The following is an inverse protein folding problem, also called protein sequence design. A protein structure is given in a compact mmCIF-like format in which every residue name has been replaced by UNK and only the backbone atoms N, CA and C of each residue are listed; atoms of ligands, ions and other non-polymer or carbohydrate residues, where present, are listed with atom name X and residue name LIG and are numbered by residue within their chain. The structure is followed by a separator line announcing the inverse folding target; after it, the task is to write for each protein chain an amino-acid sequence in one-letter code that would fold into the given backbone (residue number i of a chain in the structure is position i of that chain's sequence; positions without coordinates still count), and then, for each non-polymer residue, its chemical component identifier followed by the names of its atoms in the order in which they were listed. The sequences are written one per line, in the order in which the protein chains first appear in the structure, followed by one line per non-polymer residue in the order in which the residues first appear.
data_IF_515890089949
#
_entry.id   IF_515890089949
#
_cell.length_a   1.000
_cell.length_b   1.000
_cell.length_c   1.000
_cell.angle_alpha   90.00
_cell.angle_beta   90.00
_cell.angle_gamma   90.00
#
_symmetry.space_group_name_H-M   'P 1'
#
loop_
_entity.id
_entity.type
_entity.pdbx_description
1 polymer ?
#
# COMPACT_ATOMS: atom_id res chain seq x y z
N UNK A 1 -14.90 -14.29 -2.85
CA UNK A 1 -15.40 -12.77 -2.63
C UNK A 1 -14.37 -12.05 -2.34
N UNK A 2 -14.62 -10.50 -2.89
CA UNK A 2 -13.01 -9.64 -2.47
C UNK A 2 -14.25 -8.26 -2.40
N UNK A 3 -13.32 -7.89 -1.41
CA UNK A 3 -14.35 -6.50 -0.95
C UNK A 3 -13.15 -5.45 -0.71
N UNK A 4 -13.11 -4.48 -1.36
CA UNK A 4 -12.43 -3.57 -1.03
C UNK A 4 -13.24 -1.96 -0.75
N UNK A 5 -12.44 -1.13 0.20
CA UNK A 5 -13.72 0.04 0.14
C UNK A 5 -12.66 1.00 -0.31
N UNK A 6 -13.44 2.20 -0.96
CA UNK A 6 -12.52 3.19 -0.79
C UNK A 6 -11.76 3.87 0.23
N UNK A 7 -10.65 4.95 0.16
CA UNK A 7 -10.59 5.32 1.61
C UNK A 7 -11.35 6.98 1.48
N UNK A 8 -11.45 8.03 2.57
CA UNK A 8 -12.00 9.22 2.56
C UNK A 8 -11.25 9.89 1.58
N UNK A 9 -11.79 10.84 1.12
CA UNK A 9 -11.19 11.65 0.30
C UNK A 9 -10.33 12.69 0.90
N UNK A 10 -10.71 13.28 1.82
CA UNK A 10 -9.95 14.07 3.23
C UNK A 10 -8.23 13.68 3.86
N UNK A 11 -8.59 11.69 3.40
CA UNK A 11 -7.27 11.28 3.97
C UNK A 11 -6.17 11.57 2.91
N UNK A 12 -7.11 11.57 1.49
CA UNK A 12 -6.00 10.96 0.47
C UNK A 12 -5.34 13.03 0.11
N UNK A 13 -6.67 13.87 0.19
CA UNK A 13 -6.09 15.18 -0.25
C UNK A 13 -4.56 15.75 0.59
N UNK A 14 -4.86 15.02 1.79
CA UNK A 14 -3.54 15.21 2.96
C UNK A 14 -2.42 15.14 2.61
N UNK A 15 -2.08 13.64 1.44
CA UNK A 15 -0.96 13.03 1.47
C UNK A 15 -0.37 13.25 -0.10
N UNK A 16 -1.51 13.79 -1.38
CA UNK A 16 -1.12 13.86 -2.13
C UNK A 16 -0.23 15.12 -2.46
N UNK A 17 0.36 15.55 -3.65
CA UNK A 17 1.34 16.80 -3.58
C UNK A 17 1.25 17.15 -5.69
N UNK A 18 1.48 18.00 -5.74
CA UNK A 18 0.73 17.96 -6.75
C UNK A 18 1.66 17.53 -8.04
N UNK A 19 0.77 17.25 -9.19
CA UNK A 19 1.30 16.31 -10.24
C UNK A 19 1.41 14.75 -9.48
N UNK A 20 0.22 14.65 -10.01
CA UNK A 20 -0.33 12.92 -9.46
C UNK A 20 -0.63 12.05 -10.56
N UNK A 21 0.16 10.93 -10.53
CA UNK A 21 0.03 9.80 -11.47
C UNK A 21 -1.13 9.13 -10.77
N UNK A 22 -2.16 8.70 -10.98
CA UNK A 22 -3.35 7.50 -11.44
C UNK A 22 -3.12 6.36 -11.86
N UNK A 23 -2.86 4.79 -10.89
CA UNK A 23 -2.40 3.78 -11.13
C UNK A 23 -3.92 3.17 -10.64
N UNK A 24 -4.77 2.41 -11.56
CA UNK A 24 -5.42 1.46 -11.47
C UNK A 24 -5.02 -0.22 -11.52
N UNK A 25 -5.01 -0.79 -10.63
CA UNK A 25 -4.75 -2.25 -10.57
C UNK A 25 -6.25 -2.90 -11.09
N UNK A 26 -6.15 -3.95 -12.66
CA UNK A 26 -7.14 -4.15 -12.87
C UNK A 26 -7.21 -5.93 -12.95
N UNK A 27 -5.94 -6.36 -12.06
CA UNK A 27 -5.85 -7.94 -12.43
C UNK A 27 -7.42 -8.34 -11.63
N UNK A 28 -7.84 -8.28 -10.62
CA UNK A 28 -9.37 -8.58 -9.89
C UNK A 28 -10.23 -8.05 -10.12
N UNK A 29 -10.19 -7.12 -11.26
CA UNK A 29 -11.50 -6.18 -11.23
C UNK A 29 -12.56 -6.46 -11.19
N UNK A 30 -12.85 -7.71 -12.19
CA UNK A 30 -14.56 -8.53 -11.70
C UNK A 30 -15.12 -8.78 -10.59
N UNK A 31 -14.11 -8.73 -9.75
CA UNK A 31 -14.78 -9.32 -8.50
C UNK A 31 -14.24 -8.72 -7.26
N UNK A 32 -13.64 -7.86 -7.18
CA UNK A 32 -12.70 -6.96 -6.18
C UNK A 32 -13.26 -5.59 -6.00
N UNK A 33 -12.92 -4.99 -7.52
CA UNK A 33 -13.16 -3.59 -7.57
C UNK A 33 -14.03 -2.56 -7.57
N UNK A 34 -14.30 -1.86 -6.56
CA UNK A 34 -15.62 -0.94 -6.93
C UNK A 34 -15.19 0.25 -7.81
N UNK A 35 -15.40 0.38 -8.95
CA UNK A 35 -15.35 0.93 -10.36
C UNK A 35 -16.33 2.43 -10.11
N UNK A 36 -17.24 2.33 -9.86
CA UNK A 36 -18.20 3.36 -9.44
C UNK A 36 -17.61 4.59 -8.72
N UNK A 37 -17.50 4.31 -7.13
CA UNK A 37 -16.89 4.68 -6.25
C UNK A 37 -15.47 5.38 -6.63
N UNK A 38 -14.70 4.71 -7.36
CA UNK A 38 -13.13 5.33 -7.44
C UNK A 38 -13.52 6.37 -8.91
N UNK A 39 -14.52 5.93 -9.85
CA UNK A 39 -14.58 7.33 -10.46
C UNK A 39 -15.03 8.45 -10.01
N UNK A 40 -15.75 8.53 -8.46
CA UNK A 40 -16.74 9.15 -7.83
C UNK A 40 -15.59 10.06 -7.29
N UNK A 41 -14.40 9.47 -6.75
CA UNK A 41 -13.40 10.26 -5.86
C UNK A 41 -12.55 10.34 -6.68
N UNK A 42 -11.84 9.66 -7.68
CA UNK A 42 -11.08 10.36 -9.00
C UNK A 42 -11.65 12.19 -9.30
N UNK A 43 -13.20 11.81 -9.44
CA UNK A 43 -13.76 13.34 -9.82
C UNK A 43 -13.69 14.30 -8.79
N UNK A 44 -13.88 13.88 -7.38
CA UNK A 44 -13.49 14.92 -6.56
C UNK A 44 -12.28 15.49 -5.59
N UNK A 45 -11.61 14.44 -6.14
CA UNK A 45 -10.59 14.90 -6.25
C UNK A 45 -9.52 15.57 -8.00
N UNK A 46 -10.70 16.39 -8.84
CA UNK A 46 -10.42 16.77 -9.66
C UNK A 46 -9.04 16.37 -10.17
N UNK A 47 -9.27 14.87 -10.47
CA UNK A 47 -8.75 13.91 -11.46
C UNK A 47 -9.33 13.41 -12.42
N UNK A 48 -8.34 13.54 -13.85
CA UNK A 48 -9.13 13.18 -15.13
C UNK A 48 -8.44 11.44 -14.98
N UNK A 49 -10.00 10.96 -15.10
CA UNK A 49 -9.86 9.54 -15.15
C UNK A 49 -9.21 8.89 -16.80
N UNK A 50 -9.10 9.59 -17.52
CA UNK A 50 -8.39 9.45 -18.75
C UNK A 50 -6.75 9.49 -18.60
N UNK A 51 -6.23 9.64 -17.32
CA UNK A 51 -5.23 9.98 -17.12
C UNK A 51 -4.78 8.52 -16.19
N UNK A 52 -5.47 7.80 -16.23
CA UNK A 52 -5.57 6.47 -15.47
C UNK A 52 -4.80 5.36 -15.68
N UNK A 53 -3.65 4.96 -15.27
CA UNK A 53 -2.58 4.08 -16.15
C UNK A 53 -3.45 2.94 -15.23
N UNK A 54 -3.80 1.58 -16.29
CA UNK A 54 -4.31 0.97 -16.10
C UNK A 54 -2.79 -0.46 -15.97
N UNK A 55 -3.01 -1.05 -14.91
CA UNK A 55 -2.10 -2.32 -14.79
C UNK A 55 -2.98 -3.46 -14.16
N UNK A 56 -2.36 -4.31 -14.92
CA UNK A 56 -2.72 -6.01 -14.28
C UNK A 56 -1.77 -6.73 -13.31
N UNK A 57 -2.09 -7.16 -12.17
CA UNK A 57 -1.44 -7.79 -11.16
C UNK A 57 -0.81 -6.89 -10.20
N UNK A 58 -0.68 -5.95 -10.21
CA UNK A 58 0.67 -5.23 -9.25
C UNK A 58 1.10 -5.74 -7.69
N UNK A 59 0.38 -6.97 -7.55
CA UNK A 59 0.78 -8.26 -6.88
C UNK A 59 2.17 -8.81 -7.13
N UNK A 60 2.04 -8.91 -8.88
CA UNK A 60 3.23 -9.74 -9.36
C UNK A 60 4.60 -9.07 -9.43
N UNK A 61 5.66 -8.74 -9.30
CA UNK A 61 6.85 -8.57 -9.26
C UNK A 61 7.20 -8.02 -10.46
N UNK A 62 7.09 -9.07 -11.72
CA UNK A 62 7.79 -8.81 -12.69
C UNK A 62 6.75 -8.25 -13.76
N UNK A 63 5.31 -8.26 -13.27
CA UNK A 63 4.59 -7.64 -14.48
C UNK A 63 4.37 -6.55 -13.82
N UNK A 64 4.43 -5.90 -12.81
CA UNK A 64 4.89 -4.56 -12.60
C UNK A 64 5.70 -3.92 -13.12
N UNK A 65 7.14 -4.75 -13.45
CA UNK A 65 8.51 -4.23 -13.56
C UNK A 65 7.90 -3.69 -14.94
N UNK A 66 7.50 -4.90 -15.72
CA UNK A 66 7.38 -4.42 -17.12
C UNK A 66 6.37 -3.52 -17.19
N UNK A 67 5.07 -2.98 -16.66
CA UNK A 67 4.37 -1.96 -16.77
C UNK A 67 4.81 -0.70 -16.35
N UNK A 68 5.87 -0.68 -15.53
CA UNK A 68 6.52 0.56 -14.59
C UNK A 68 7.37 1.07 -15.91
N UNK A 69 8.18 -0.34 -16.60
CA UNK A 69 8.86 0.49 -17.90
C UNK A 69 8.02 1.24 -18.74
N UNK A 70 7.43 0.29 -19.03
CA UNK A 70 6.22 1.25 -20.14
C UNK A 70 5.74 2.85 -19.76
N UNK A 71 5.43 2.90 -18.85
CA UNK A 71 5.10 4.44 -18.01
C UNK A 71 5.67 5.08 -17.57
N UNK A 72 7.55 4.99 -17.59
CA UNK A 72 7.86 5.22 -16.91
C UNK A 72 8.39 7.13 -17.27
N UNK A 73 8.24 7.57 -18.48
CA UNK A 73 8.18 8.84 -18.38
C UNK A 73 6.77 9.75 -17.99
N UNK A 74 6.10 8.92 -17.60
CA UNK A 74 4.34 9.67 -17.18
C UNK A 74 4.91 9.51 -15.88
N UNK A 75 5.34 8.59 -14.92
CA UNK A 75 5.45 8.26 -13.53
C UNK A 75 6.76 9.04 -12.84
N UNK A 76 7.60 9.14 -13.91
CA UNK A 76 8.81 10.37 -13.02
C UNK A 76 8.57 11.68 -13.12
N UNK A 77 7.25 11.88 -14.16
CA UNK A 77 6.73 13.61 -13.85
C UNK A 77 6.25 14.05 -12.74
N UNK A 78 5.61 12.90 -12.10
CA UNK A 78 4.58 12.71 -11.08
C UNK A 78 5.83 12.69 -9.59
N UNK A 79 4.85 13.66 -8.81
CA UNK A 79 5.35 13.50 -7.41
C UNK A 79 5.01 12.62 -6.78
N UNK A 80 3.61 12.18 -6.84
CA UNK A 80 2.93 11.52 -5.94
C UNK A 80 2.03 10.61 -6.92
N UNK A 81 1.70 9.44 -6.56
CA UNK A 81 1.34 8.03 -7.53
C UNK A 81 -0.12 7.95 -6.33
N UNK A 82 -0.95 7.95 -6.81
CA UNK A 82 -2.24 7.41 -6.07
C UNK A 82 -2.39 5.95 -6.96
N UNK A 83 -2.26 4.88 -5.73
CA UNK A 83 -2.88 3.64 -6.46
C UNK A 83 -4.10 3.10 -6.19
N UNK A 84 -5.12 2.61 -6.62
CA UNK A 84 -6.15 1.51 -6.50
C UNK A 84 -5.96 0.01 -6.79
N UNK A 85 -5.63 -0.16 -5.57
CA UNK A 85 -5.15 -2.06 -5.66
C UNK A 85 -5.57 -2.52 -4.51
N UNK A 86 -4.95 -3.77 -4.07
CA UNK A 86 -5.29 -4.37 -2.55
C UNK A 86 -3.51 -3.94 -1.87
N UNK A 87 -4.05 -4.12 -0.88
CA UNK A 87 -2.47 -3.75 -0.19
C UNK A 87 -1.24 -4.90 -0.57
N UNK A 88 -1.18 -5.66 -1.05
CA UNK A 88 0.12 -6.73 -1.81
C UNK A 88 0.63 -5.80 -2.55
N UNK A 89 -0.91 -5.28 -3.81
CA UNK A 89 -0.28 -4.15 -4.92
C UNK A 89 0.36 -3.18 -4.76
N UNK A 90 0.39 -2.23 -3.87
CA UNK A 90 0.61 -1.30 -3.28
C UNK A 90 2.28 -1.45 -2.80
N UNK A 91 2.24 -2.45 -1.89
CA UNK A 91 4.02 -2.91 -1.41
C UNK A 91 4.80 -3.15 -2.43
N UNK A 92 4.60 -4.24 -3.38
CA UNK A 92 5.18 -4.31 -4.79
C UNK A 92 5.58 -2.80 -5.29
N UNK A 93 4.56 -1.88 -5.65
CA UNK A 93 4.54 -0.76 -6.44
C UNK A 93 5.49 -0.07 -5.36
N UNK A 94 5.26 0.53 -4.45
CA UNK A 94 6.39 1.55 -3.58
C UNK A 94 7.43 0.59 -3.31
N UNK A 95 7.98 -0.77 -3.36
CA UNK A 95 9.40 -1.39 -3.38
C UNK A 95 10.23 -1.17 -4.81
N UNK A 96 9.43 -0.97 -5.48
CA UNK A 96 9.99 -0.51 -6.91
C UNK A 96 9.94 1.21 -7.29
N UNK A 97 9.23 1.95 -6.16
CA UNK A 97 9.48 3.70 -6.80
C UNK A 97 9.94 3.90 -5.22
N UNK A 98 11.36 3.66 -5.45
CA UNK A 98 12.03 4.11 -3.31
C UNK A 98 11.56 5.91 -3.28
N UNK A 99 11.83 6.31 -4.03
CA UNK A 99 11.58 8.32 -3.58
C UNK A 99 10.27 8.65 -4.20
N UNK A 100 10.00 8.02 -5.13
CA UNK A 100 7.97 8.18 -4.91
C UNK A 100 6.93 7.83 -3.74
N UNK A 101 6.45 9.13 -3.51
CA UNK A 101 5.16 8.71 -2.67
C UNK A 101 4.05 8.15 -3.46
N UNK A 102 4.16 7.07 -2.55
CA UNK A 102 2.84 6.18 -3.43
C UNK A 102 2.22 6.16 -2.28
N UNK A 103 0.41 6.20 -2.86
CA UNK A 103 -0.55 6.62 -1.89
C UNK A 103 -1.56 5.63 -2.04
N UNK A 104 -2.13 5.01 -1.05
CA UNK A 104 -3.22 4.06 -0.95
C UNK A 104 -4.24 4.60 -1.57
N UNK A 105 -5.54 4.43 -2.41
CA UNK A 105 -6.96 4.66 -2.22
C UNK A 105 -7.76 3.77 -2.01
N UNK A 106 -7.27 2.26 -1.47
CA UNK A 106 -8.54 1.46 -0.80
C UNK A 106 -8.06 0.86 0.21
N UNK A 107 -9.03 0.62 1.46
CA UNK A 107 -8.65 -0.27 2.33
C UNK A 107 -9.43 -1.99 1.49
N UNK A 108 -8.10 -2.64 1.81
CA UNK A 108 -8.58 -4.37 1.25
C UNK A 108 -9.64 -4.93 2.73
N UNK A 109 -10.32 -5.08 2.52
CA UNK A 109 -11.35 -5.78 3.97
C UNK A 109 -11.42 -7.09 3.79
N UNK A 110 -11.55 -7.85 2.59
CA UNK A 110 -11.39 -8.91 2.09
C UNK A 110 -11.25 -9.72 0.89
N UNK A 111 -10.12 -10.68 0.65
CA UNK A 111 -9.42 -10.97 -1.01
C UNK A 111 -9.44 -12.43 -0.78
N UNK A 112 -10.35 -13.29 -1.15
CA UNK A 112 -10.62 -14.63 -1.32
C UNK A 112 -9.26 -15.19 -2.39
N UNK A 113 -7.68 -15.67 -2.18
CA UNK A 113 -7.01 -15.83 -3.04
C UNK A 113 -6.20 -14.70 -3.40
N UNK A 114 -4.66 -15.00 -3.86
CA UNK A 114 -4.11 -14.15 -4.75
C UNK A 114 -3.63 -14.10 -6.41
N UNK A 115 -3.14 -13.40 -6.81
CA UNK A 115 -2.36 -14.04 -7.73
C UNK A 115 -1.41 -14.79 -7.87
N UNK A 116 -1.35 -15.99 -8.30
CA UNK A 116 -0.27 -16.65 -8.36
C UNK A 116 0.73 -17.35 -8.20
N UNK A 117 1.39 -15.59 -8.40
CA UNK A 117 2.86 -15.31 -8.46
C UNK A 117 3.58 -15.25 -6.49
N UNK A 118 4.51 -16.01 -6.27
CA UNK A 118 5.27 -15.85 -4.87
C UNK A 118 5.42 -14.46 -4.33
N UNK A 119 5.07 -13.69 -3.62
CA UNK A 119 5.60 -12.66 -3.27
C UNK A 119 5.92 -12.42 -1.90
N UNK A 120 6.80 -11.70 -1.47
CA UNK A 120 7.57 -11.25 -0.04
C UNK A 120 6.41 -10.71 1.04
N UNK A 121 5.72 -10.20 0.47
CA UNK A 121 4.85 -8.97 0.71
C UNK A 121 3.50 -9.69 1.18
N UNK A 122 2.83 -9.34 2.50
CA UNK A 122 1.66 -9.60 3.11
C UNK A 122 0.55 -9.00 3.23
N UNK A 123 -0.56 -9.48 3.37
CA UNK A 123 -1.55 -8.25 3.60
C UNK A 123 -2.41 -9.10 4.50
N UNK A 124 -2.77 -8.28 5.80
CA UNK A 124 -3.66 -8.77 6.89
C UNK A 124 -5.51 -8.49 6.67
N UNK A 125 -5.53 -8.04 5.76
CA UNK A 125 -7.11 -7.47 5.18
C UNK A 125 -7.23 -6.64 6.72
N UNK A 126 -6.92 -5.83 6.91
CA UNK A 126 -7.12 -5.25 8.24
C UNK A 126 -8.74 -4.53 7.95
N UNK A 127 -9.00 -4.15 7.33
CA UNK A 127 -10.02 -3.37 6.57
C UNK A 127 -9.59 -1.20 6.90
N UNK A 128 -8.60 -1.91 7.58
CA UNK A 128 -7.24 0.06 8.03
C UNK A 128 -6.07 -0.10 6.96
N UNK A 129 -6.02 0.08 6.14
CA UNK A 129 -4.86 0.51 5.63
C UNK A 129 -3.86 1.03 6.15
N UNK A 130 -2.83 0.57 6.61
CA UNK A 130 -1.43 1.69 7.22
C UNK A 130 -0.30 2.06 6.54
N UNK A 131 -0.79 1.48 5.03
CA UNK A 131 0.29 1.55 4.32
C UNK A 131 1.13 2.98 3.48
N UNK A 132 -0.12 3.97 3.82
CA UNK A 132 0.15 5.30 3.79
C UNK A 132 0.88 6.35 4.69
N UNK A 133 0.62 6.06 6.33
CA UNK A 133 1.45 6.21 6.76
C UNK A 133 3.01 5.35 6.87
N UNK A 134 3.19 4.28 6.38
CA UNK A 134 4.44 3.69 6.29
C UNK A 134 5.48 3.67 5.20
N UNK A 135 4.73 4.34 4.10
CA UNK A 135 5.66 4.31 3.19
C UNK A 135 5.50 3.52 1.93
N UNK A 136 4.33 2.37 2.21
CA UNK A 136 3.93 1.33 1.57
C UNK A 136 4.57 0.01 2.48
N UNK A 137 5.32 0.15 3.38
CA UNK A 137 5.66 -0.95 4.37
C UNK A 137 5.08 -1.50 5.16
N UNK A 138 4.17 -2.67 5.43
CA UNK A 138 2.98 -3.13 5.86
C UNK A 138 3.55 -3.57 7.64
N UNK A 139 3.00 -2.74 8.77
CA UNK A 139 4.21 -2.80 10.17
C UNK A 139 3.17 -3.82 10.35
N UNK A 140 2.13 -4.03 10.12
CA UNK A 140 1.39 -5.30 10.86
C UNK A 140 1.77 -7.55 10.20
N UNK A 141 2.15 -6.98 9.04
CA UNK A 141 2.77 -8.53 8.04
C UNK A 141 4.11 -8.31 8.45
N UNK A 142 4.92 -7.05 8.59
CA UNK A 142 6.22 -7.12 8.13
C UNK A 142 6.68 -7.07 9.58
N UNK A 143 6.68 -6.53 10.49
CA UNK A 143 7.02 -6.30 12.12
C UNK A 143 7.06 -7.76 12.83
N UNK A 144 7.30 -8.99 13.00
CA UNK A 144 7.64 -9.97 13.54
C UNK A 144 6.45 -9.73 15.06
N UNK A 145 6.74 -8.46 15.90
CA UNK A 145 5.98 -8.19 16.59
C UNK A 145 4.50 -7.44 16.13
N UNK A 146 4.00 -7.12 14.83
CA UNK A 146 2.92 -6.56 14.69
C UNK A 146 2.77 -4.86 15.51
N UNK A 147 4.24 -4.52 15.54
CA UNK A 147 4.01 -3.65 16.37
C UNK A 147 3.44 -2.04 15.25
N UNK A 148 2.28 -1.29 15.74
CA UNK A 148 2.40 -0.44 14.68
C UNK A 148 2.61 1.25 15.48
N UNK A 149 3.14 1.50 16.59
CA UNK A 149 3.26 2.62 17.31
C UNK A 149 4.95 3.02 17.38
N UNK A 150 5.83 2.75 16.26
CA UNK A 150 6.66 2.49 16.19
C UNK A 150 7.82 1.51 16.41
N UNK A 151 9.22 1.72 16.56
CA UNK A 151 10.08 0.25 16.45
C UNK A 151 10.24 -0.04 18.21
N UNK A 152 10.61 -0.79 18.14
CA UNK A 152 10.68 -1.80 19.94
C UNK A 152 12.06 -1.31 20.58
N UNK A 153 12.96 -1.37 19.49
CA UNK A 153 14.04 -0.39 20.40
C UNK A 153 15.50 -1.71 20.16
N UNK A 154 14.95 -2.88 19.71
CA UNK A 154 15.58 -4.29 20.13
C UNK A 154 16.45 -4.21 18.62
N UNK A 155 16.21 -3.37 17.38
CA UNK A 155 16.78 -3.81 16.21
C UNK A 155 18.56 -3.40 16.24
N UNK A 156 18.88 -4.10 15.75
CA UNK A 156 20.25 -4.13 15.41
C UNK A 156 21.15 -3.87 13.67
N UNK A 157 21.34 -3.22 13.71
CA UNK A 157 22.33 -3.32 12.43
C UNK A 157 21.04 -3.44 11.43
N UNK A 158 19.89 -2.70 11.26
CA UNK A 158 18.82 -2.65 10.12
C UNK A 158 17.92 -4.28 10.53
N UNK A 159 18.86 -5.72 11.29
CA UNK A 159 18.27 -6.33 11.95
C UNK A 159 17.15 -6.62 12.86
N UNK A 160 16.07 -8.16 12.77
CA UNK A 160 14.76 -8.24 13.47
C UNK A 160 15.26 -8.24 15.20
N UNK A 161 15.48 -8.22 16.71
CA UNK A 161 16.02 -8.84 17.28
C UNK A 161 15.67 -10.42 17.36
N UNK A 162 14.61 -10.38 16.89
CA UNK A 162 13.74 -12.26 17.06
C UNK A 162 14.69 -13.10 16.32
N UNK A 163 15.79 -12.47 14.60
CA UNK A 163 16.28 -13.32 14.31
C UNK A 163 17.38 -12.33 13.60
N UNK A 164 18.39 -12.51 13.06
CA UNK A 164 19.44 -12.02 12.51
C UNK A 164 19.11 -12.09 11.15
N UNK A 165 17.95 -12.70 10.53
CA UNK A 165 18.15 -13.37 8.95
C UNK A 165 16.79 -12.26 8.54
N UNK A 166 15.77 -11.51 9.72
CA UNK A 166 14.82 -10.92 9.21
C UNK A 166 15.52 -9.50 9.35
N UNK A 167 14.78 -8.65 8.34
CA UNK A 167 14.94 -7.35 8.38
C UNK A 167 14.05 -6.77 9.45
N UNK A 168 14.82 -5.55 10.23
CA UNK A 168 13.50 -4.75 11.02
C UNK A 168 12.47 -4.20 10.32
N UNK A 169 11.42 -4.51 10.19
CA UNK A 169 10.18 -3.35 9.30
C UNK A 169 10.14 -1.66 9.54
N UNK A 170 10.37 -1.34 10.95
CA UNK A 170 10.47 -0.15 11.35
C UNK A 170 11.72 0.68 10.93
N UNK A 171 12.86 -0.03 10.85
CA UNK A 171 13.92 0.39 10.17
C UNK A 171 13.90 0.81 8.80
N UNK A 172 13.40 -0.31 8.14
CA UNK A 172 12.86 0.06 6.64
C UNK A 172 11.98 0.78 6.50
N UNK A 173 10.99 1.12 7.01
CA UNK A 173 9.65 2.23 6.94
C UNK A 173 10.71 3.71 7.21
N UNK A 174 11.29 3.62 8.37
CA UNK A 174 12.53 4.85 8.10
C UNK A 174 12.96 5.04 6.88
N UNK A 175 13.53 3.92 6.64
CA UNK A 175 14.67 4.67 5.38
C UNK A 175 13.50 4.93 3.67
N UNK A 176 12.54 3.78 3.78
CA UNK A 176 11.38 4.80 2.91
C UNK A 176 10.70 5.83 3.09
N UNK A 177 10.56 6.20 3.90
CA UNK A 177 9.71 7.42 4.69
C UNK A 177 10.94 9.01 4.21
N UNK A 178 11.73 8.21 4.44
CA UNK A 178 13.23 9.49 4.71
C UNK A 178 13.44 9.80 3.25
N UNK A 179 13.56 8.74 2.45
CA UNK A 179 13.81 8.51 0.44
C UNK A 179 12.83 8.93 -0.29
N UNK A 180 11.89 9.11 0.47
CA UNK A 180 10.06 9.55 -0.22
C UNK A 180 10.37 11.47 0.32
N UNK A 181 11.13 12.09 1.55
CA UNK A 181 10.91 13.21 1.85
C UNK A 181 10.00 12.94 2.87
N UNK A 182 9.15 12.28 3.27
CA UNK A 182 7.76 11.90 4.26
C UNK A 182 8.15 11.34 5.89
N UNK A 183 9.37 11.57 6.16
CA UNK A 183 9.89 11.49 7.57
C UNK A 183 9.00 12.01 8.43
N UNK A 184 8.27 12.96 8.54
CA UNK A 184 7.11 13.52 9.36
C UNK A 184 6.06 12.51 9.49
N UNK A 185 5.78 11.61 8.52
CA UNK A 185 5.11 10.79 8.94
C UNK A 185 5.36 9.54 10.16
N UNK A 186 6.52 9.41 9.69
CA UNK A 186 7.46 8.55 10.96
C UNK A 186 6.85 8.42 12.46
N UNK A 187 7.07 10.35 12.76
CA UNK A 187 7.02 10.40 13.69
C UNK A 187 4.93 10.72 14.60
N UNK A 188 4.06 10.52 13.53
CA UNK A 188 2.80 10.73 13.86
C UNK A 188 2.41 9.68 14.63
N UNK A 189 1.49 9.97 15.84
CA UNK A 189 0.78 9.11 16.11
C UNK A 189 0.08 8.49 15.10
N UNK A 190 -0.23 7.35 15.64
CA UNK A 190 -1.08 6.14 15.07
C UNK A 190 -2.07 5.95 15.83
N UNK A 191 -3.48 6.01 14.87
CA UNK A 191 -5.13 5.59 15.99
C UNK A 191 -4.45 4.10 16.34
N UNK A 192 -5.61 4.02 17.22
CA UNK A 192 -5.74 2.90 17.87
C UNK A 192 -6.24 2.11 16.43
N UNK A 193 -5.61 0.72 16.02
CA UNK A 193 -6.66 0.31 15.39
C UNK A 193 -8.26 -0.66 15.70
N UNK A 194 -9.35 -0.59 14.70
CA UNK A 194 -10.21 -0.80 14.94
C UNK A 194 -10.53 -2.51 14.54
N UNK A 195 -10.42 -3.15 15.45
CA UNK A 195 -10.56 -5.00 15.02
C UNK A 195 -11.57 -5.12 14.25
N UNK A 196 -12.86 -4.38 14.67
CA UNK A 196 -14.42 -4.62 13.95
C UNK A 196 -14.75 -4.53 12.51
N UNK A 197 -13.78 -3.86 11.77
CA UNK A 197 -13.36 -3.62 10.68
C UNK A 197 -13.12 -4.76 9.80
N UNK A 198 -11.35 -5.27 10.47
CA UNK A 198 -11.46 -6.88 9.53
C UNK A 198 -12.77 -7.67 9.42
N UNK A 199 -13.03 -8.12 8.53
CA UNK A 199 -14.20 -9.05 8.31
C UNK A 199 -13.39 -10.51 9.37
N UNK A 200 -14.44 -10.62 10.49
CA UNK A 200 -13.68 -11.91 11.45
C UNK A 200 -13.18 -12.92 10.38
N UNK A 201 -11.22 -13.14 10.26
CA UNK A 201 -10.79 -14.50 9.73
C UNK A 201 -11.99 -15.70 10.61
N UNK A 202 -12.00 -16.36 9.56
CA UNK A 202 -12.52 -17.64 10.37
C UNK A 202 -11.59 -18.10 10.58
N UNK A 203 -11.44 -18.47 12.19
CA UNK A 203 -10.64 -19.49 12.70
C UNK A 203 -9.80 -20.61 12.28
N UNK A 204 -8.63 -20.41 11.62
CA UNK A 204 -7.89 -21.65 10.85
C UNK A 204 -8.09 -22.50 11.77
N UNK A 205 -8.85 -23.93 11.72
CA UNK A 205 -7.73 -25.01 12.71
C UNK A 205 -7.41 -25.23 12.62
N UNK A 206 -7.07 -25.34 14.53
CA UNK A 206 -5.44 -25.64 14.67
C UNK A 206 -5.19 -27.22 14.56
#
# INVERSE_FOLDING_TARGET
MFILETKPKEELEKLLKPGVCVIKCIGCREISLPEEKIEELLKNLELDAKDVLAVDYLCNADFTKSRLLKYKSEIDKCNSILVFSCGVGLQVLAGMLEEKSAVQGLNTIYISGRGLAPSDYDCDQCGECLLNLTGGICPVTQCSKGLLNGPCGGAKNGKCEISKDLDCAWEKIYKKLEASGRLDSYFRKMKVRDYSKALAKPKQPV
#
